data_IF_735336995342
#
_entry.id   IF_735336995342
#
_cell.length_a   1.000
_cell.length_b   1.000
_cell.length_c   1.000
_cell.angle_alpha   90.00
_cell.angle_beta   90.00
_cell.angle_gamma   90.00
#
_symmetry.space_group_name_H-M   'P 1'
#
loop_
_entity.id
_entity.type
_entity.pdbx_description
1 polymer ?
#
# COMPACT_ATOMS: atom_id res chain seq x y z
N UNK A 1 22.05 78.01 15.01
CA UNK A 1 22.31 76.97 14.03
C UNK A 1 22.03 76.01 15.01
N UNK A 2 20.72 75.77 15.27
CA UNK A 2 19.84 75.50 14.39
C UNK A 2 19.57 73.06 14.32
N UNK A 3 18.58 72.54 14.54
CA UNK A 3 17.22 72.90 14.74
C UNK A 3 16.98 71.10 14.83
N UNK A 4 16.14 71.03 15.91
CA UNK A 4 14.21 70.75 15.90
C UNK A 4 14.50 69.80 15.23
N UNK A 5 13.43 68.85 15.69
CA UNK A 5 12.21 68.06 16.01
C UNK A 5 11.66 66.92 16.51
N UNK A 6 11.00 67.19 17.56
CA UNK A 6 10.35 66.08 18.09
C UNK A 6 8.93 65.82 17.26
N UNK A 7 8.57 64.89 16.69
CA UNK A 7 6.78 64.26 16.88
C UNK A 7 7.24 62.84 15.81
N UNK A 8 6.17 61.74 16.22
CA UNK A 8 4.98 61.56 16.94
C UNK A 8 4.27 59.97 16.73
N UNK A 9 3.61 59.35 18.19
CA UNK A 9 3.58 57.91 17.49
C UNK A 9 2.11 58.10 17.07
N UNK A 10 2.09 56.80 15.99
CA UNK A 10 1.08 56.00 15.69
C UNK A 10 0.68 54.63 15.80
N UNK A 11 -0.03 53.88 16.47
CA UNK A 11 -0.18 52.49 16.60
C UNK A 11 -1.38 52.24 15.89
N UNK A 12 -1.36 51.37 14.72
CA UNK A 12 -1.51 50.42 13.92
C UNK A 12 -1.66 48.91 13.98
N UNK A 13 -2.01 48.23 14.76
CA UNK A 13 -3.38 46.99 14.54
C UNK A 13 -3.12 47.10 12.89
N UNK A 14 -2.91 45.52 12.70
CA UNK A 14 -3.43 45.02 11.57
C UNK A 14 -3.06 43.57 12.08
N UNK A 15 -4.28 43.15 12.62
CA UNK A 15 -4.13 41.37 12.81
C UNK A 15 -4.10 40.42 11.33
N UNK A 16 -2.87 39.95 11.14
CA UNK A 16 -2.71 39.18 10.14
C UNK A 16 -3.37 37.79 10.29
N UNK A 17 -4.28 37.64 9.96
CA UNK A 17 -5.17 36.21 10.11
C UNK A 17 -4.40 35.13 9.61
N UNK A 18 -3.95 34.08 10.60
CA UNK A 18 -3.03 32.81 10.53
C UNK A 18 -4.33 32.05 9.87
N UNK A 19 -3.81 31.36 8.36
CA UNK A 19 -4.30 30.56 8.19
C UNK A 19 -3.96 29.33 8.05
N UNK A 20 -3.91 28.33 9.42
CA UNK A 20 -3.94 27.07 10.21
C UNK A 20 -4.25 26.79 9.02
N UNK A 21 -3.71 25.50 8.39
CA UNK A 21 -4.03 24.33 7.43
C UNK A 21 -4.81 23.77 8.24
N UNK A 22 -6.14 23.60 8.30
CA UNK A 22 -7.04 22.59 8.83
C UNK A 22 -6.88 21.20 8.42
N UNK A 23 -6.50 20.63 8.91
CA UNK A 23 -6.16 18.96 8.94
C UNK A 23 -7.71 18.43 8.86
N UNK A 24 -7.75 17.77 7.63
CA UNK A 24 -9.17 16.51 7.92
C UNK A 24 -8.83 16.05 9.03
N UNK A 25 -9.38 16.46 10.01
CA UNK A 25 -9.73 14.87 11.46
C UNK A 25 -10.94 14.03 10.53
N UNK A 26 -10.63 12.86 10.49
CA UNK A 26 -11.48 11.52 10.10
C UNK A 26 -12.04 11.22 11.41
N UNK A 27 -13.20 11.29 11.37
CA UNK A 27 -13.87 10.83 12.65
C UNK A 27 -13.12 9.97 14.05
N UNK A 28 -13.29 9.99 14.84
CA UNK A 28 -13.14 9.31 16.17
C UNK A 28 -14.10 7.50 16.05
N UNK A 29 -13.30 6.82 16.07
CA UNK A 29 -14.14 5.54 16.04
C UNK A 29 -15.35 5.21 16.46
N UNK A 30 -16.21 3.99 16.02
CA UNK A 30 -17.29 3.75 16.65
C UNK A 30 -16.69 2.42 16.83
N UNK A 31 -17.12 1.51 17.98
CA UNK A 31 -16.70 0.34 19.16
C UNK A 31 -17.33 -0.63 18.13
N UNK A 32 -17.15 -1.08 17.01
CA UNK A 32 -17.42 -2.65 16.36
C UNK A 32 -16.85 -3.98 16.39
N UNK A 33 -17.15 -3.99 16.98
CA UNK A 33 -16.79 -6.27 17.28
C UNK A 33 -16.68 -6.33 15.74
N UNK A 34 -15.48 -6.81 15.01
CA UNK A 34 -15.34 -7.47 13.77
C UNK A 34 -15.10 -8.82 14.28
N UNK A 35 -15.27 -9.79 12.89
CA UNK A 35 -14.73 -11.17 13.29
C UNK A 35 -13.49 -11.55 13.06
N UNK A 36 -12.71 -12.52 13.67
CA UNK A 36 -11.42 -12.71 14.16
C UNK A 36 -10.64 -13.21 12.26
N UNK A 37 -9.90 -13.07 12.51
CA UNK A 37 -8.77 -12.96 11.17
C UNK A 37 -8.01 -13.87 10.87
N UNK A 38 -9.79 -15.28 11.20
CA UNK A 38 -8.81 -16.40 10.37
C UNK A 38 -9.47 -16.65 9.26
N UNK A 39 -10.97 -16.25 8.44
CA UNK A 39 -11.45 -16.54 7.07
C UNK A 39 -10.92 -16.15 6.23
N UNK A 40 -10.19 -15.20 5.54
CA UNK A 40 -9.53 -15.30 4.34
C UNK A 40 -8.14 -16.07 4.18
N UNK A 41 -7.98 -17.03 5.15
CA UNK A 41 -6.72 -18.19 4.99
C UNK A 41 -7.30 -19.37 4.16
N UNK A 42 -8.35 -19.62 4.36
CA UNK A 42 -8.46 -20.73 3.71
C UNK A 42 -8.50 -21.28 1.93
N UNK A 43 -8.92 -20.36 1.50
CA UNK A 43 -8.42 -20.66 0.19
C UNK A 43 -6.89 -21.16 -0.36
N UNK A 44 -6.09 -20.71 0.17
CA UNK A 44 -4.50 -20.40 0.04
C UNK A 44 -3.79 -21.48 -0.01
N UNK A 45 -3.87 -22.45 0.82
CA UNK A 45 -3.46 -23.99 1.07
C UNK A 45 -4.28 -25.21 0.19
N UNK A 46 -4.13 -24.81 -1.10
CA UNK A 46 -4.74 -25.77 -2.22
C UNK A 46 -3.89 -25.43 -3.41
N UNK A 47 -2.82 -26.17 -3.11
CA UNK A 47 -2.23 -26.16 -4.71
C UNK A 47 -0.42 -26.35 -4.76
N UNK A 48 0.64 -26.49 -3.17
CA UNK A 48 1.63 -26.93 -3.64
C UNK A 48 1.90 -28.44 -3.96
N UNK A 49 2.36 -28.93 -4.73
CA UNK A 49 2.80 -30.66 -4.91
C UNK A 49 4.00 -30.73 -3.86
N UNK A 50 3.86 -30.98 -2.62
CA UNK A 50 5.10 -31.41 -1.72
C UNK A 50 5.73 -33.15 -2.11
N UNK A 51 6.65 -33.46 -2.63
CA UNK A 51 7.07 -34.76 -2.60
C UNK A 51 6.80 -35.00 -1.34
N UNK A 52 5.99 -36.18 -0.70
CA UNK A 52 6.09 -36.72 0.46
C UNK A 52 6.69 -38.05 0.15
N UNK A 53 7.64 -38.38 0.45
CA UNK A 53 8.12 -39.92 1.00
C UNK A 53 7.52 -41.20 1.29
N UNK A 54 7.83 -41.98 1.02
CA UNK A 54 6.77 -43.58 1.21
C UNK A 54 6.70 -44.28 3.02
N UNK A 55 7.32 -42.81 3.72
CA UNK A 55 6.46 -43.43 5.27
C UNK A 55 5.74 -43.26 6.22
N UNK A 56 4.94 -42.19 5.00
CA UNK A 56 3.58 -41.50 5.80
C UNK A 56 2.19 -42.01 5.82
N UNK A 57 2.50 -42.86 5.03
CA UNK A 57 0.89 -43.81 4.81
C UNK A 57 0.00 -44.64 5.47
N UNK A 58 0.60 -44.69 6.85
CA UNK A 58 -0.02 -45.73 7.64
C UNK A 58 -0.65 -45.40 9.00
N UNK A 59 -0.99 -43.80 8.76
CA UNK A 59 -1.66 -43.32 10.12
C UNK A 59 -2.76 -42.61 9.96
N UNK A 60 -3.30 -42.67 9.02
CA UNK A 60 -4.70 -42.19 8.01
C UNK A 60 -5.93 -43.31 7.77
N UNK A 61 -5.82 -44.43 8.10
CA UNK A 61 -6.50 -45.42 7.98
C UNK A 61 -7.80 -45.69 9.16
N UNK A 62 -7.57 -45.04 10.00
CA UNK A 62 -7.97 -45.43 11.77
C UNK A 62 -9.20 -44.42 11.99
N UNK A 63 -10.34 -43.78 11.64
CA UNK A 63 -10.95 -42.97 12.07
C UNK A 63 -12.39 -42.74 11.32
N UNK A 64 -12.97 -43.79 10.80
CA UNK A 64 -14.70 -43.90 9.79
C UNK A 64 -15.02 -44.95 10.42
N UNK A 65 -15.42 -45.49 11.50
CA UNK A 65 -16.26 -46.14 12.16
C UNK A 65 -16.40 -45.57 13.40
N UNK A 66 -17.79 -45.16 13.86
CA UNK A 66 -18.39 -44.53 14.70
C UNK A 66 -19.30 -43.29 14.48
N UNK A 67 -20.77 -43.30 14.25
CA UNK A 67 -21.70 -42.75 14.52
C UNK A 67 -22.86 -43.04 13.53
N UNK A 68 -23.62 -44.42 13.16
CA UNK A 68 -24.84 -44.61 12.95
C UNK A 68 -25.59 -44.95 13.81
N UNK A 69 -26.82 -44.83 13.76
CA UNK A 69 -27.90 -45.53 14.79
C UNK A 69 -28.60 -44.25 15.20
N UNK A 70 -29.89 -43.16 14.60
CA UNK A 70 -30.76 -43.49 15.47
C UNK A 70 -31.93 -42.89 14.18
N UNK A 71 -33.03 -43.35 14.70
CA UNK A 71 -33.77 -44.12 13.97
C UNK A 71 -35.01 -42.88 14.47
N UNK A 72 -36.21 -42.31 13.34
CA UNK A 72 -37.61 -42.00 13.48
C UNK A 72 -38.37 -40.93 13.74
N UNK A 73 -39.44 -40.80 13.10
CA UNK A 73 -40.29 -39.68 12.48
C UNK A 73 -40.06 -38.89 11.66
N UNK A 74 -41.04 -38.50 10.78
CA UNK A 74 -42.13 -38.48 10.28
C UNK A 74 -43.23 -38.14 10.27
N UNK A 75 -42.78 -36.87 9.75
CA UNK A 75 -44.86 -36.03 9.32
C UNK A 75 -43.99 -35.37 7.87
N UNK A 76 -45.04 -35.64 6.55
CA UNK A 76 -45.22 -35.53 5.59
C UNK A 76 -46.58 -33.98 5.51
N UNK A 77 -45.84 -33.11 5.20
CA UNK A 77 -46.18 -31.59 4.91
C UNK A 77 -46.86 -32.13 3.17
N UNK A 78 -48.54 -32.68 2.82
CA UNK A 78 -48.85 -32.67 1.90
C UNK A 78 -49.14 -30.77 1.22
N UNK A 79 -48.34 -30.03 0.87
CA UNK A 79 -49.77 -29.09 0.09
C UNK A 79 -49.57 -28.95 -1.02
N UNK A 80 -51.29 -29.04 -1.50
CA UNK A 80 -51.17 -29.01 -3.13
C UNK A 80 -51.15 -27.95 -3.86
N UNK A 81 -50.80 -27.44 -5.15
CA UNK A 81 -50.82 -26.79 -5.88
C UNK A 81 -52.26 -26.56 -5.80
N UNK A 82 -52.33 -24.41 -6.02
CA UNK A 82 -53.54 -24.36 -6.31
C UNK A 82 -53.03 -23.40 -7.66
N UNK A 83 -53.58 -23.83 -8.28
CA UNK A 83 -53.83 -23.52 -9.73
C UNK A 83 -54.55 -22.36 -10.36
N UNK A 84 -54.38 -21.08 -10.51
CA UNK A 84 -55.42 -20.00 -10.67
C UNK A 84 -54.72 -19.00 -11.87
N UNK A 85 -55.32 -19.31 -12.69
CA UNK A 85 -55.06 -18.50 -13.74
C UNK A 85 -56.59 -18.33 -14.70
N UNK A 86 -56.76 -17.19 -14.99
CA UNK A 86 -56.14 -15.85 -15.40
C UNK A 86 -57.07 -15.00 -15.21
N UNK A 87 -56.69 -13.36 -15.68
CA UNK A 87 -57.16 -12.86 -17.00
C UNK A 87 -56.78 -10.94 -16.61
N UNK A 88 -55.77 -10.94 -17.46
CA UNK A 88 -55.66 -9.73 -18.43
C UNK A 88 -56.54 -8.26 -17.78
N UNK A 89 -55.84 -7.12 -17.51
CA UNK A 89 -55.88 -5.47 -18.39
C UNK A 89 -54.32 -5.08 -17.78
N UNK A 90 -53.88 -4.03 -18.64
CA UNK A 90 -53.51 -3.68 -18.51
C UNK A 90 -53.55 -2.09 -18.57
N UNK A 91 -52.80 -1.44 -17.36
CA UNK A 91 -52.74 0.02 -17.39
C UNK A 91 -51.73 0.66 -16.61
N UNK A 92 -50.89 2.01 -17.18
CA UNK A 92 -50.16 2.86 -16.73
C UNK A 92 -48.72 2.26 -16.31
N UNK A 93 -47.52 2.49 -16.81
CA UNK A 93 -46.03 3.38 -16.98
C UNK A 93 -46.45 4.69 -15.70
N UNK A 94 -45.64 3.95 -14.59
CA UNK A 94 -44.88 4.66 -13.29
C UNK A 94 -43.72 4.96 -13.58
N UNK A 95 -43.24 6.51 -13.60
CA UNK A 95 -42.11 6.84 -13.87
C UNK A 95 -40.90 6.45 -12.30
N UNK A 96 -39.69 6.20 -13.43
CA UNK A 96 -38.47 6.94 -12.99
C UNK A 96 -38.12 7.64 -11.28
N UNK A 97 -38.15 6.02 -10.61
CA UNK A 97 -37.55 6.64 -8.86
C UNK A 97 -35.85 6.31 -9.44
N UNK A 98 -35.03 7.08 -10.19
CA UNK A 98 -33.93 7.38 -10.12
C UNK A 98 -33.44 7.70 -8.91
N UNK A 99 -32.72 6.26 -8.41
CA UNK A 99 -31.92 6.53 -7.56
C UNK A 99 -30.96 7.45 -6.91
N UNK A 100 -31.02 8.81 -6.30
CA UNK A 100 -30.26 9.98 -5.93
C UNK A 100 -28.98 9.35 -6.06
N UNK A 101 -28.19 9.71 -7.22
CA UNK A 101 -26.33 9.72 -7.01
C UNK A 101 -26.07 10.07 -5.67
N UNK A 102 -25.90 9.31 -4.78
CA UNK A 102 -25.00 9.91 -3.55
C UNK A 102 -23.49 10.45 -4.12
N UNK A 103 -24.32 11.74 -3.45
CA UNK A 103 -23.46 12.82 -3.06
C UNK A 103 -21.65 12.07 -3.16
N UNK A 104 -21.02 12.22 -4.78
CA UNK A 104 -19.93 12.20 -4.11
C UNK A 104 -19.07 13.32 -2.62
N UNK A 105 -19.13 12.30 -1.73
CA UNK A 105 -18.55 13.32 -1.10
C UNK A 105 -17.10 13.66 -1.75
N UNK A 106 -16.72 14.83 -1.64
CA UNK A 106 -14.97 15.39 -1.97
C UNK A 106 -13.66 14.69 -1.64
N UNK A 107 -13.67 13.85 -2.03
CA UNK A 107 -12.49 13.08 -2.01
C UNK A 107 -11.41 14.31 -1.34
N UNK A 108 -10.81 13.83 -0.06
CA UNK A 108 -9.37 14.60 0.38
C UNK A 108 -8.68 14.63 -0.72
N UNK A 109 -8.53 15.71 -1.88
CA UNK A 109 -7.21 16.10 -2.58
C UNK A 109 -5.98 15.95 -1.97
N UNK A 110 -5.39 14.71 -1.69
CA UNK A 110 -3.62 14.89 -1.37
C UNK A 110 -3.38 15.25 -2.57
N UNK A 111 -2.78 16.32 -2.68
CA UNK A 111 -1.98 16.83 -3.72
C UNK A 111 -1.37 15.47 -4.84
N UNK A 112 -1.63 15.73 -5.72
CA UNK A 112 -1.00 14.54 -7.42
C UNK A 112 0.25 14.68 -7.98
N UNK A 113 1.03 13.82 -6.33
CA UNK A 113 2.33 13.96 -6.47
C UNK A 113 2.80 12.79 -7.37
N UNK A 114 3.13 13.08 -8.25
CA UNK A 114 4.04 12.37 -9.61
C UNK A 114 5.14 12.38 -9.52
N UNK A 115 6.33 11.39 -9.45
CA UNK A 115 7.74 11.48 -9.97
C UNK A 115 7.91 10.77 -11.70
N UNK A 116 8.51 11.27 -12.68
CA UNK A 116 8.51 10.48 -13.56
C UNK A 116 9.65 10.76 -14.31
N UNK A 117 10.84 10.01 -14.53
CA UNK A 117 12.01 10.04 -15.60
C UNK A 117 13.19 10.44 -14.97
N UNK A 118 14.20 11.18 -15.30
CA UNK A 118 15.83 11.15 -14.15
C UNK A 118 15.23 12.35 -13.71
N UNK A 119 16.30 12.67 -12.08
CA UNK A 119 16.04 13.55 -10.79
C UNK A 119 16.90 14.12 -11.00
N UNK A 120 17.47 15.22 -10.86
CA UNK A 120 18.50 16.54 -11.17
C UNK A 120 19.22 15.78 -10.11
N UNK A 121 20.28 14.71 -10.18
CA UNK A 121 20.85 14.35 -9.52
C UNK A 121 22.33 14.18 -10.49
N UNK A 122 23.40 14.79 -9.26
CA UNK A 122 25.09 14.52 -9.84
C UNK A 122 25.42 13.18 -10.90
N UNK A 123 25.36 13.62 -12.17
CA UNK A 123 26.37 12.06 -12.71
C UNK A 123 27.35 12.23 -12.88
N UNK A 124 28.02 11.77 -11.68
CA UNK A 124 29.38 11.35 -11.62
C UNK A 124 29.70 10.20 -12.18
N UNK A 125 30.81 9.98 -12.64
CA UNK A 125 31.01 8.98 -13.41
C UNK A 125 31.05 7.50 -12.61
N UNK A 126 31.04 7.82 -11.12
CA UNK A 126 31.05 6.86 -10.55
C UNK A 126 29.92 6.57 -9.99
N UNK A 127 29.30 7.26 -10.05
CA UNK A 127 27.60 7.09 -9.44
C UNK A 127 26.89 6.18 -9.95
N UNK A 128 26.39 5.22 -8.71
CA UNK A 128 25.47 3.82 -9.77
C UNK A 128 24.09 4.58 -10.11
N UNK A 129 23.97 3.98 -11.72
CA UNK A 129 22.55 4.75 -12.15
C UNK A 129 21.32 3.57 -11.25
N UNK A 130 20.40 4.66 -10.68
CA UNK A 130 18.84 3.69 -10.85
C UNK A 130 17.81 4.02 -11.16
N UNK A 131 17.07 3.46 -10.90
CA UNK A 131 15.71 3.58 -11.48
C UNK A 131 14.78 3.18 -10.20
N UNK A 132 13.27 4.04 -10.28
CA UNK A 132 12.92 3.53 -9.34
C UNK A 132 11.06 3.35 -9.72
N UNK A 133 10.98 2.96 -9.07
CA UNK A 133 8.97 1.96 -9.24
C UNK A 133 8.60 2.30 -7.42
N UNK A 134 7.28 3.45 -7.44
CA UNK A 134 7.25 3.73 -6.36
C UNK A 134 5.67 4.19 -6.11
N UNK A 135 5.29 4.34 -4.97
CA UNK A 135 4.24 5.00 -4.30
C UNK A 135 4.52 6.44 -3.67
N UNK A 136 3.51 6.70 -2.79
CA UNK A 136 3.50 8.22 -1.58
C UNK A 136 4.64 8.10 -0.88
N UNK A 137 4.84 6.70 -0.60
CA UNK A 137 6.02 6.64 0.53
C UNK A 137 7.59 7.23 -0.60
N UNK A 138 7.56 7.15 -2.18
CA UNK A 138 8.62 7.24 -2.88
C UNK A 138 8.34 8.92 -3.53
N UNK A 139 7.26 9.56 -3.80
CA UNK A 139 7.35 10.39 -4.54
C UNK A 139 6.63 11.79 -4.05
N UNK A 140 6.28 11.18 -2.85
CA UNK A 140 6.39 13.04 -1.93
C UNK A 140 7.28 13.95 -1.66
N UNK A 141 7.70 14.99 -1.77
CA UNK A 141 8.30 16.04 -1.68
C UNK A 141 9.42 15.92 -0.36
N UNK A 142 9.16 15.28 0.75
CA UNK A 142 9.90 14.81 1.79
C UNK A 142 10.40 13.18 2.13
N UNK A 143 10.06 12.60 0.70
CA UNK A 143 10.83 11.07 0.45
C UNK A 143 11.98 10.99 1.11
N UNK A 144 12.88 9.56 0.60
CA UNK A 144 13.76 9.07 0.92
C UNK A 144 14.15 9.56 -0.78
N UNK A 145 13.46 9.45 -1.52
CA UNK A 145 13.81 9.53 -2.90
C UNK A 145 14.68 10.77 -2.89
N UNK A 146 13.87 12.13 -3.02
CA UNK A 146 14.07 13.72 -3.60
C UNK A 146 15.42 13.62 -2.09
N UNK A 147 15.56 12.94 -0.93
CA UNK A 147 16.66 12.98 -0.02
C UNK A 147 17.84 12.60 -0.52
N UNK A 148 17.91 11.78 -1.44
CA UNK A 148 19.09 11.29 -2.34
C UNK A 148 19.30 12.02 -3.09
N UNK A 149 18.58 13.09 -3.80
CA UNK A 149 19.01 14.22 -4.73
C UNK A 149 20.63 14.62 -4.65
N UNK A 150 20.91 14.80 -3.09
CA UNK A 150 22.15 15.50 -2.61
C UNK A 150 23.35 13.99 -2.43
N UNK A 151 23.17 12.85 -2.84
CA UNK A 151 23.85 11.83 -2.85
C UNK A 151 24.55 11.32 -3.94
N UNK A 152 26.09 12.20 -4.16
CA UNK A 152 27.06 12.06 -5.24
C UNK A 152 27.08 10.62 -5.51
N UNK A 153 27.16 9.60 -4.81
CA UNK A 153 27.46 8.40 -5.10
C UNK A 153 25.90 7.67 -5.97
N UNK A 154 25.04 8.15 -6.39
CA UNK A 154 23.59 7.61 -7.09
C UNK A 154 23.28 9.09 -8.26
N UNK A 155 23.02 8.25 -9.02
CA UNK A 155 22.16 9.07 -9.98
C UNK A 155 21.12 8.52 -10.57
N UNK A 156 19.79 9.21 -10.03
CA UNK A 156 18.24 8.67 -10.75
C UNK A 156 18.25 8.89 -12.22
N UNK A 157 18.13 7.90 -12.87
CA UNK A 157 18.17 7.83 -14.03
C UNK A 157 16.84 7.65 -14.78
N UNK A 158 16.09 7.44 -14.26
CA UNK A 158 14.68 6.90 -14.43
C UNK A 158 13.33 6.49 -13.54
N UNK A 159 12.50 6.50 -14.09
CA UNK A 159 11.53 5.59 -13.06
C UNK A 159 10.11 6.44 -13.15
N UNK A 160 9.14 5.58 -12.51
CA UNK A 160 7.73 6.38 -11.86
C UNK A 160 7.37 5.90 -10.60
N UNK A 161 7.29 7.39 -9.85
CA UNK A 161 6.19 6.81 -8.63
C UNK A 161 5.25 7.92 -8.47
N UNK A 162 3.90 7.30 -8.26
CA UNK A 162 2.69 7.90 -7.93
C UNK A 162 1.83 8.17 -6.60
N UNK A 163 1.81 9.34 -6.05
CA UNK A 163 0.87 8.89 -4.58
C UNK A 163 -0.28 8.59 -4.93
N UNK A 164 -0.90 7.57 -3.58
CA UNK A 164 -2.01 6.55 -3.73
C UNK A 164 -2.38 5.45 -4.80
N UNK A 165 -0.92 5.57 -5.50
CA UNK A 165 -1.03 4.24 -6.63
C UNK A 165 -0.68 3.33 -6.33
N UNK A 166 -1.65 1.84 -6.31
CA UNK A 166 -1.04 0.32 -6.32
C UNK A 166 -0.05 0.04 -7.66
N UNK A 167 0.43 -1.25 -7.19
CA UNK A 167 1.70 -2.40 -7.67
C UNK A 167 1.23 -1.99 -9.92
N UNK A 168 -0.33 -2.23 -9.80
CA UNK A 168 -0.75 -2.46 -11.01
C UNK A 168 -0.87 -0.98 -11.67
N UNK A 169 -1.22 0.05 -10.73
CA UNK A 169 -0.89 1.05 -11.56
C UNK A 169 0.31 2.03 -12.03
N UNK A 170 1.25 1.47 -11.28
CA UNK A 170 3.26 2.07 -11.21
C UNK A 170 3.51 1.08 -12.38
N UNK A 171 2.84 -0.07 -12.51
CA UNK A 171 3.33 -0.74 -14.24
C UNK A 171 2.90 -0.39 -15.41
N UNK A 172 1.53 -0.20 -15.14
CA UNK A 172 0.66 0.40 -16.47
C UNK A 172 1.88 2.06 -16.80
N UNK A 173 2.22 2.74 -15.94
CA UNK A 173 2.62 3.98 -16.15
C UNK A 173 4.34 4.08 -16.53
N UNK A 174 4.84 3.10 -15.49
CA UNK A 174 6.38 2.99 -15.85
C UNK A 174 7.34 2.11 -17.07
N UNK A 175 7.75 2.82 -17.55
CA UNK A 175 8.61 2.66 -19.02
C UNK A 175 10.07 1.63 -18.32
N UNK A 176 10.86 1.32 -19.90
CA UNK A 176 12.06 1.11 -19.29
C UNK A 176 13.24 1.54 -19.77
N UNK A 177 13.86 1.71 -18.87
CA UNK A 177 15.35 2.64 -18.44
C UNK A 177 16.66 1.65 -18.14
N UNK A 178 16.98 1.71 -19.79
CA UNK A 178 17.87 0.87 -19.98
C UNK A 178 19.30 1.64 -19.42
N UNK A 179 19.50 2.55 -18.73
CA UNK A 179 20.45 2.99 -18.39
C UNK A 179 20.56 2.95 -16.84
N UNK A 180 19.40 2.62 -16.32
CA UNK A 180 19.85 1.94 -14.74
C UNK A 180 20.43 0.41 -14.67
N UNK A 181 21.38 0.44 -13.63
CA UNK A 181 22.23 -0.75 -13.10
C UNK A 181 21.20 -1.35 -12.05
N UNK A 182 20.75 -0.52 -11.15
CA UNK A 182 19.25 -1.08 -10.18
C UNK A 182 18.21 -0.83 -10.33
N UNK A 183 17.50 -1.35 -10.22
CA UNK A 183 15.74 -0.90 -10.34
C UNK A 183 15.41 -1.26 -8.56
N UNK A 184 15.26 0.42 -8.33
CA UNK A 184 14.27 0.22 -6.96
C UNK A 184 12.73 -0.64 -6.86
N UNK A 185 12.18 -1.05 -6.39
CA UNK A 185 10.92 -1.34 -6.14
C UNK A 185 10.35 -1.34 -4.48
N UNK A 186 9.61 0.04 -4.43
CA UNK A 186 8.84 0.26 -3.15
C UNK A 186 7.43 0.76 -3.74
N UNK A 187 6.27 -0.36 -4.00
CA UNK A 187 5.35 -0.60 -3.95
C UNK A 187 4.40 -1.46 -3.24
N UNK A 188 2.78 -1.66 -3.10
CA UNK A 188 2.35 -1.92 -2.34
C UNK A 188 1.99 -1.62 -1.09
N UNK A 189 1.86 -0.38 -0.19
CA UNK A 189 1.18 0.05 0.36
C UNK A 189 -0.13 -0.01 0.21
N UNK A 190 -0.38 0.70 -1.17
CA UNK A 190 -1.84 1.10 -1.37
C UNK A 190 -2.60 -0.01 -2.34
N UNK A 191 -1.80 -1.15 -2.41
CA UNK A 191 -2.46 -2.39 -2.92
C UNK A 191 -2.91 -3.02 -1.12
N UNK A 192 -2.17 -2.93 -0.16
CA UNK A 192 -2.36 -3.60 1.38
C UNK A 192 -3.76 -2.57 1.74
N UNK A 193 -3.59 -1.11 1.31
CA UNK A 193 -4.44 -0.51 1.90
C UNK A 193 -5.97 -0.98 1.31
N UNK A 194 -5.88 -1.07 -0.27
CA UNK A 194 -7.08 -1.34 -1.01
C UNK A 194 -7.54 -2.73 -0.95
N UNK A 195 -6.78 -3.65 -0.08
CA UNK A 195 -6.90 -5.25 -0.05
C UNK A 195 -6.98 -5.86 -1.04
N UNK A 196 -5.91 -5.31 -1.92
CA UNK A 196 -5.78 -6.23 -3.43
C UNK A 196 -5.10 -8.03 -2.99
N UNK A 197 -5.55 -8.39 -3.08
CA UNK A 197 -4.65 -9.93 -3.28
C UNK A 197 -3.43 -9.69 -3.29
N UNK A 198 -2.76 -10.04 -2.50
CA UNK A 198 -0.86 -10.50 -1.82
C UNK A 198 -0.46 -11.13 -3.53
N UNK A 199 -0.71 -11.96 -4.02
CA UNK A 199 -0.35 -12.42 -5.34
C UNK A 199 -0.61 -11.94 -6.85
N UNK A 200 -1.39 -10.70 -6.57
CA UNK A 200 -1.60 -9.70 -7.40
C UNK A 200 -0.33 -8.87 -7.64
N UNK A 201 -0.36 -8.34 -6.23
CA UNK A 201 0.72 -6.99 -5.93
C UNK A 201 2.27 -8.23 -6.27
N UNK A 202 2.54 -9.18 -6.14
CA UNK A 202 3.76 -9.91 -6.68
C UNK A 202 4.08 -9.82 -7.40
N UNK A 203 3.10 -10.88 -8.35
CA UNK A 203 2.81 -10.62 -9.61
C UNK A 203 3.03 -9.21 -10.58
N UNK A 204 2.49 -7.96 -9.94
CA UNK A 204 2.77 -7.08 -10.60
C UNK A 204 4.32 -6.32 -10.33
N UNK A 205 4.89 -6.80 -9.56
CA UNK A 205 6.33 -6.01 -8.91
C UNK A 205 7.41 -6.85 -10.34
N UNK A 206 6.78 -8.35 -9.92
CA UNK A 206 8.02 -9.29 -11.12
C UNK A 206 7.56 -8.64 -12.69
N UNK A 207 6.16 -7.84 -13.00
CA UNK A 207 5.80 -7.29 -14.00
C UNK A 207 6.47 -6.56 -14.28
N UNK A 208 6.62 -5.27 -13.26
CA UNK A 208 7.58 -4.03 -13.11
C UNK A 208 9.10 -3.81 -13.33
N UNK A 209 9.55 -5.36 -12.62
CA UNK A 209 10.88 -5.72 -12.99
C UNK A 209 11.17 -5.79 -14.32
N UNK A 210 10.60 -6.85 -15.21
CA UNK A 210 10.67 -7.37 -16.61
C UNK A 210 10.61 -5.99 -18.04
N UNK A 211 9.58 -5.15 -17.27
CA UNK A 211 9.04 -3.77 -17.94
C UNK A 211 10.63 -2.68 -17.63
N UNK A 212 10.67 -2.61 -16.80
CA UNK A 212 11.95 -1.50 -16.34
C UNK A 212 13.16 -2.50 -17.29
N UNK A 213 13.59 -3.40 -17.19
CA UNK A 213 14.99 -4.12 -17.34
C UNK A 213 16.19 -3.74 -17.37
N UNK A 214 16.17 -3.63 -15.41
CA UNK A 214 17.31 -3.20 -14.78
C UNK A 214 18.56 -4.54 -14.80
N UNK A 215 19.55 -4.28 -14.50
CA UNK A 215 20.46 -5.37 -14.34
C UNK A 215 20.06 -6.11 -13.00
N UNK A 216 20.21 -5.30 -11.89
CA UNK A 216 19.99 -5.46 -10.58
C UNK A 216 18.41 -4.84 -10.11
N UNK A 217 17.91 -5.53 -9.55
CA UNK A 217 17.02 -5.47 -8.58
C UNK A 217 16.73 -5.08 -7.12
N UNK A 218 16.58 -4.31 -6.53
CA UNK A 218 16.34 -4.05 -5.35
C UNK A 218 15.06 -3.73 -4.57
N UNK A 219 14.60 -4.91 -3.78
CA UNK A 219 13.12 -4.61 -3.61
C UNK A 219 13.27 -4.41 -2.01
N UNK A 220 12.02 -3.42 -1.78
CA UNK A 220 11.94 -2.33 -0.49
C UNK A 220 10.68 -3.08 0.19
N UNK A 221 11.04 -3.18 1.77
CA UNK A 221 10.00 -3.86 2.73
C UNK A 221 8.96 -2.71 2.48
N UNK A 222 7.34 -3.05 2.78
CA UNK A 222 6.59 -2.73 3.11
C UNK A 222 6.59 -1.54 4.31
N UNK A 223 6.32 0.23 4.62
CA UNK A 223 7.09 0.73 5.71
C UNK A 223 5.66 0.35 6.61
N UNK A 224 6.22 0.79 8.17
CA UNK A 224 5.13 0.81 9.18
C UNK A 224 3.62 1.60 8.74
N UNK A 225 3.04 0.79 9.68
CA UNK A 225 1.34 1.76 9.68
C UNK A 225 0.99 2.04 10.97
N UNK A 226 0.18 2.85 11.67
CA UNK A 226 -0.66 3.48 12.40
C UNK A 226 -1.36 2.91 12.54
N UNK A 227 -2.05 2.64 11.49
CA UNK A 227 -3.67 1.85 11.04
C UNK A 227 -3.80 0.80 11.27
N UNK A 228 -5.33 0.13 12.01
CA UNK A 228 -5.45 -0.98 12.12
C UNK A 228 -6.40 -1.47 11.25
N UNK A 229 -7.12 -0.81 10.88
CA UNK A 229 -8.14 -0.54 9.58
C UNK A 229 -7.93 0.11 8.04
N UNK A 230 -8.88 0.02 7.23
CA UNK A 230 -8.92 1.03 5.91
C UNK A 230 -10.58 1.07 5.55
N UNK A 231 -11.16 2.01 4.42
CA UNK A 231 -12.08 1.64 4.45
C UNK A 231 -12.59 0.67 3.33
N UNK A 232 -11.46 0.17 2.78
CA UNK A 232 -11.31 -1.43 2.40
C UNK A 232 -11.75 -2.49 2.86
N UNK A 233 -11.87 -2.54 4.68
CA UNK A 233 -11.61 -3.39 5.59
C UNK A 233 -10.37 -4.25 5.42
N UNK A 234 -9.10 -3.53 4.97
CA UNK A 234 -7.72 -4.45 5.15
C UNK A 234 -7.46 -4.04 6.43
N UNK A 235 -6.81 -4.67 7.49
CA UNK A 235 -5.96 -4.29 8.75
C UNK A 235 -4.33 -3.66 7.98
N UNK A 236 -3.97 -2.69 8.02
CA UNK A 236 -2.76 -2.09 6.97
C UNK A 236 -1.72 -2.52 7.86
N UNK A 237 -1.51 -2.09 9.21
CA UNK A 237 -0.44 -2.77 10.34
C UNK A 237 -0.33 -4.20 9.54
N UNK A 238 -1.16 -4.92 9.77
CA UNK A 238 -0.65 -6.35 9.70
C UNK A 238 -0.38 -6.84 8.46
N UNK A 239 -1.11 -5.94 7.76
CA UNK A 239 -1.09 -6.06 5.97
C UNK A 239 0.26 -5.96 5.65
N UNK A 240 1.18 -4.50 6.17
CA UNK A 240 2.31 -4.79 5.90
C UNK A 240 3.65 -5.30 6.55
N UNK A 241 3.19 -5.70 7.36
CA UNK A 241 4.22 -6.80 7.48
C UNK A 241 3.87 -8.31 7.08
N UNK A 242 2.74 -8.75 6.34
CA UNK A 242 2.96 -9.64 5.18
C UNK A 242 2.96 -9.43 3.97
N UNK A 243 3.18 -8.03 3.71
CA UNK A 243 3.74 -7.71 2.21
C UNK A 243 5.05 -7.96 2.13
N UNK A 244 5.90 -7.03 3.93
CA UNK A 244 7.37 -7.20 3.63
C UNK A 244 7.72 -8.52 3.83
N UNK A 245 7.43 -9.55 4.34
CA UNK A 245 7.46 -11.16 4.66
C UNK A 245 6.94 -11.89 3.14
N UNK A 246 6.89 -11.29 2.26
CA UNK A 246 6.14 -11.51 0.63
C UNK A 246 7.05 -11.19 -0.07
N UNK A 247 7.06 -9.78 -0.04
CA UNK A 247 8.33 -9.00 -1.12
C UNK A 247 9.67 -10.11 -0.74
N UNK A 248 10.14 -10.11 0.73
CA UNK A 248 11.13 -10.76 0.95
C UNK A 248 11.71 -12.03 0.35
N UNK A 249 10.65 -13.02 0.57
CA UNK A 249 10.30 -14.00 0.02
C UNK A 249 10.83 -14.43 -1.47
N UNK A 250 9.89 -13.61 -1.94
CA UNK A 250 9.88 -13.20 -3.50
C UNK A 250 11.33 -12.72 -4.32
N UNK A 251 11.77 -11.93 -3.72
CA UNK A 251 13.45 -11.57 -3.57
C UNK A 251 14.22 -12.54 -3.67
N UNK A 252 14.51 -13.46 -2.76
CA UNK A 252 14.97 -14.40 -2.59
C UNK A 252 14.79 -15.66 -3.88
N UNK A 253 13.49 -15.77 -3.77
CA UNK A 253 13.14 -16.89 -5.00
C UNK A 253 13.81 -16.08 -6.58
N UNK A 254 14.13 -15.05 -6.69
CA UNK A 254 14.60 -14.57 -7.89
C UNK A 254 16.02 -14.04 -7.83
N UNK A 255 16.54 -14.16 -6.88
CA UNK A 255 17.83 -14.04 -6.55
C UNK A 255 17.89 -12.32 -7.01
N UNK A 256 17.14 -11.36 -5.91
CA UNK A 256 16.86 -10.08 -6.64
C UNK A 256 17.70 -9.54 -4.68
N UNK A 257 17.74 -8.82 -4.44
CA UNK A 257 18.47 -7.61 -3.15
C UNK A 257 17.38 -7.59 -2.62
N UNK A 258 17.31 -7.31 -1.03
CA UNK A 258 15.79 -6.87 -0.24
C UNK A 258 16.48 -5.95 0.62
N UNK A 259 15.90 -4.83 1.06
CA UNK A 259 16.01 -4.01 2.13
C UNK A 259 14.80 -4.04 3.07
N UNK A 260 15.20 -3.96 3.99
CA UNK A 260 14.26 -3.09 5.01
C UNK A 260 14.35 -1.64 5.63
N UNK A 261 14.64 -0.97 4.93
CA UNK A 261 14.91 0.70 5.38
C UNK A 261 14.26 1.18 6.20
N UNK A 262 13.00 0.44 6.91
CA UNK A 262 12.47 1.37 7.99
C UNK A 262 12.19 0.83 8.97
N UNK A 263 13.07 -0.72 9.36
CA UNK A 263 13.42 -0.95 10.99
C UNK A 263 13.64 -0.58 11.56
N UNK A 264 14.26 0.77 11.65
CA UNK A 264 14.91 1.62 12.76
C UNK A 264 13.56 2.62 13.19
N UNK A 265 12.34 2.60 12.22
CA UNK A 265 11.62 3.20 12.25
C UNK A 265 10.19 2.59 13.01
N UNK A 266 9.76 1.52 13.27
CA UNK A 266 9.23 0.57 13.37
C UNK A 266 9.20 -0.21 14.80
N UNK A 267 7.92 0.01 15.54
CA UNK A 267 7.56 -0.40 16.68
C UNK A 267 7.54 -2.12 16.43
N UNK A 268 8.07 -2.88 17.98
CA UNK A 268 7.37 -4.13 17.62
C UNK A 268 6.24 -4.94 17.02
N UNK A 269 4.83 -3.86 17.19
CA UNK A 269 4.16 -4.19 16.38
C UNK A 269 3.55 -4.02 15.31
N UNK A 270 4.59 -3.36 14.52
CA UNK A 270 4.07 -3.19 12.98
C UNK A 270 4.18 -1.47 12.68
N UNK A 271 3.60 -0.49 13.79
CA UNK A 271 3.59 0.69 13.72
C UNK A 271 4.67 1.41 13.68
N UNK A 272 4.53 3.11 13.42
CA UNK A 272 5.59 3.91 13.63
C UNK A 272 6.02 4.06 14.99
N UNK A 273 7.43 4.17 14.74
CA UNK A 273 7.99 4.69 16.23
C UNK A 273 6.88 6.25 16.49
N UNK A 274 6.85 6.63 17.83
CA UNK A 274 5.91 7.85 18.35
C UNK A 274 6.90 9.32 17.54
N UNK A 275 6.36 9.69 16.70
CA UNK A 275 7.00 11.14 16.24
C UNK A 275 7.82 10.70 14.58
N UNK A 276 7.87 9.84 13.95
CA UNK A 276 8.48 9.17 12.94
C UNK A 276 7.40 9.41 11.99
N UNK A 277 6.04 9.58 12.15
CA UNK A 277 4.89 9.54 11.16
C UNK A 277 3.99 10.83 11.64
N UNK A 278 3.20 11.65 11.00
CA UNK A 278 2.40 12.49 11.15
C UNK A 278 1.44 12.17 10.80
N UNK A 279 0.98 11.49 10.01
CA UNK A 279 -0.18 10.71 9.94
C UNK A 279 -0.27 9.34 9.66
N UNK A 280 0.31 8.38 10.32
CA UNK A 280 0.76 7.05 10.59
C UNK A 280 0.64 6.44 9.25
N UNK A 281 1.15 6.99 8.27
CA UNK A 281 1.48 6.06 6.79
C UNK A 281 3.03 6.68 6.38
N UNK A 282 2.65 7.89 6.00
CA UNK A 282 4.08 8.10 5.73
C UNK A 282 5.06 8.79 6.86
N UNK A 283 6.92 8.36 6.69
CA UNK A 283 7.43 8.88 7.56
C UNK A 283 7.52 10.65 7.22
N UNK A 284 8.07 11.18 8.50
CA UNK A 284 8.40 12.62 8.79
C UNK A 284 9.51 12.71 7.90
N UNK A 285 9.67 13.81 7.27
CA UNK A 285 11.16 14.51 6.55
C UNK A 285 12.57 13.82 7.29
N UNK A 286 12.29 14.21 8.63
CA UNK A 286 13.52 13.82 9.51
C UNK A 286 13.72 12.18 9.59
N UNK A 287 12.54 11.41 9.95
CA UNK A 287 12.87 9.76 9.33
C UNK A 287 13.23 9.79 8.34
N UNK A 288 12.66 10.35 7.45
CA UNK A 288 13.18 9.60 6.45
C UNK A 288 14.51 9.99 5.98
N UNK A 289 15.30 10.91 6.05
CA UNK A 289 16.81 10.83 6.64
C UNK A 289 17.71 9.04 6.90
N UNK A 290 17.12 8.79 7.65
CA UNK A 290 17.54 7.56 8.08
C UNK A 290 17.02 6.32 6.98
N UNK A 291 15.88 6.29 6.31
CA UNK A 291 15.48 5.68 4.91
C UNK A 291 16.66 5.92 3.98
N UNK A 292 16.44 7.23 4.00
CA UNK A 292 17.53 7.67 2.68
C UNK A 292 18.59 7.14 2.52
N UNK A 293 19.77 7.17 3.52
CA UNK A 293 20.95 6.12 3.80
C UNK A 293 20.44 5.11 3.94
N UNK A 294 19.89 4.15 4.42
CA UNK A 294 19.73 2.91 4.51
C UNK A 294 18.82 2.03 2.82
N UNK A 295 18.44 2.81 2.24
CA UNK A 295 18.17 3.27 0.68
C UNK A 295 19.85 3.30 -0.05
N UNK A 296 20.53 4.61 0.07
CA UNK A 296 21.73 4.56 -0.84
C UNK A 296 22.69 3.20 -0.21
N UNK A 297 22.85 2.68 0.98
CA UNK A 297 23.39 1.51 1.20
C UNK A 297 23.41 0.63 0.35
N UNK A 298 21.81 0.17 0.54
CA UNK A 298 21.36 -0.84 -0.32
C UNK A 298 21.65 -0.91 -1.52
N UNK A 299 21.40 0.48 -2.54
CA UNK A 299 21.26 0.69 -3.69
C UNK A 299 22.98 0.36 -4.00
N UNK A 300 23.95 0.67 -3.21
CA UNK A 300 24.83 0.72 -4.41
C UNK A 300 25.99 -0.54 -3.55
N UNK A 301 25.41 -1.46 -2.69
CA UNK A 301 25.47 -2.92 -2.38
C UNK A 301 24.91 -3.40 -3.82
N UNK A 302 23.85 -3.46 -3.97
CA UNK A 302 23.20 -3.90 -5.05
C UNK A 302 23.81 -3.99 -6.30
N UNK A 303 24.29 -2.78 -6.92
CA UNK A 303 25.14 -2.44 -7.89
C UNK A 303 26.25 -3.17 -8.16
N UNK A 304 26.75 -3.58 -6.86
CA UNK A 304 28.22 -4.85 -7.49
C UNK A 304 28.10 -6.17 -7.49
#
# INVERSE_FOLDING_TARGET
MDAGWRCAVRTEDETVGGHEPVNGHEDPQPDRTFPRSGDWFRRAIRGIPVPVTRTTRLALVASIVSAACLVGAGVFVVAAPHTASAEDRPVATAAASRVERKADLPRPSTPDQVVSGALDTPALADAVPFAYAGDSITARPDSWLHQLESDDRLHAVGGYAHSGYRADQVLAEIGPVPQARVLVVEVGTNDVNQAVPLDHTIANVDAIVRKVGAERVLVVAGPPSDWTWSRWGADRRSGQIVLTDALHADADAHGWEFVDPFRSLRASDGAYLPGTSPDGIHPTAEANRSVAAAMADAIERTAR
#
